data_IF_089101950767
#
_entry.id   IF_089101950767
#
_cell.length_a   1.000
_cell.length_b   1.000
_cell.length_c   1.000
_cell.angle_alpha   90.00
_cell.angle_beta   90.00
_cell.angle_gamma   90.00
#
_symmetry.space_group_name_H-M   'P 1'
#
loop_
_entity.id
_entity.type
_entity.pdbx_description
1 polymer ?
#
# COMPACT_ATOMS: atom_id res chain seq x y z
N UNK A 1 2.20 9.52 -6.54
CA UNK A 1 1.49 8.55 -7.77
C UNK A 1 0.99 7.36 -6.37
N UNK A 2 0.53 6.70 -6.57
CA UNK A 2 -0.50 5.47 -5.46
C UNK A 2 -0.50 4.23 -6.18
N UNK A 3 -0.14 3.09 -6.06
CA UNK A 3 -0.34 1.89 -6.18
C UNK A 3 -0.62 1.08 -5.13
N UNK A 4 -1.06 -0.31 -4.85
CA UNK A 4 -1.95 -0.83 -3.76
C UNK A 4 -3.53 -1.42 -4.22
N UNK A 5 -4.03 -1.82 -3.22
CA UNK A 5 -5.06 -2.78 -2.92
C UNK A 5 -6.02 -1.62 -1.92
N UNK A 6 -7.09 -1.43 -2.03
CA UNK A 6 -8.45 -0.69 -1.65
C UNK A 6 -9.60 -1.34 -1.39
N UNK A 7 -10.43 -1.50 -0.41
CA UNK A 7 -11.58 -1.77 0.02
C UNK A 7 -12.61 -1.03 -0.17
N UNK A 8 -13.71 -0.85 -0.74
CA UNK A 8 -14.74 -0.30 -0.92
C UNK A 8 -16.22 -0.60 -1.40
N UNK A 9 -16.04 -1.94 -1.44
CA UNK A 9 -17.69 -2.37 -1.92
C UNK A 9 -17.58 -4.29 -1.66
N UNK A 10 -18.04 -4.43 -1.79
CA UNK A 10 -18.63 -5.49 -1.76
C UNK A 10 -17.80 -6.91 -0.60
N UNK A 11 -16.50 -5.86 0.09
CA UNK A 11 -15.76 -7.08 0.77
C UNK A 11 -14.47 -7.46 -0.56
N UNK A 12 -14.37 -7.14 -1.48
CA UNK A 12 -13.64 -7.53 -2.34
C UNK A 12 -12.17 -6.80 -2.92
N UNK A 13 -10.63 -6.74 -1.85
CA UNK A 13 -10.00 -5.95 -2.26
C UNK A 13 -9.87 -5.48 -3.89
N UNK A 14 -9.64 -4.92 -4.68
CA UNK A 14 -9.37 -4.21 -6.01
C UNK A 14 -7.45 -3.75 -5.52
N UNK A 15 -7.42 -3.90 -6.99
CA UNK A 15 -6.48 -3.49 -7.64
C UNK A 15 -6.22 -1.66 -7.52
N UNK A 16 -5.78 -1.11 -7.09
CA UNK A 16 -5.79 0.32 -7.97
C UNK A 16 -4.42 1.11 -8.25
N UNK A 17 -4.92 2.43 -9.02
CA UNK A 17 -3.89 2.90 -9.06
C UNK A 17 -4.50 4.75 -9.11
N UNK A 18 -3.94 5.14 -8.48
CA UNK A 18 -3.77 6.98 -8.11
C UNK A 18 -2.67 7.66 -8.46
N UNK A 19 -3.07 8.68 -9.04
CA UNK A 19 -2.32 9.92 -9.74
C UNK A 19 -2.82 11.37 -9.91
N UNK A 20 -1.91 12.36 -9.41
CA UNK A 20 -2.31 13.65 -9.21
C UNK A 20 -0.83 14.15 -9.67
N UNK A 21 -0.92 15.62 -10.56
CA UNK A 21 0.30 16.34 -10.85
C UNK A 21 0.10 17.09 -10.13
N UNK A 22 -0.62 17.12 -9.47
CA UNK A 22 -0.36 18.66 -8.55
C UNK A 22 -0.31 18.67 -6.96
N UNK A 23 -0.44 17.37 -5.94
CA UNK A 23 -0.48 17.26 -4.83
C UNK A 23 -1.92 16.86 -4.45
N UNK A 24 -2.68 16.44 -4.91
CA UNK A 24 -4.35 16.22 -4.71
C UNK A 24 -4.94 17.82 -4.44
N UNK A 25 -4.60 18.51 -4.88
CA UNK A 25 -4.94 20.00 -5.40
C UNK A 25 -6.11 19.89 -6.13
N UNK A 26 -6.04 20.17 -7.47
CA UNK A 26 -6.99 19.73 -8.51
C UNK A 26 -7.12 18.98 -9.16
N UNK A 27 -6.09 18.25 -9.63
CA UNK A 27 -6.13 16.84 -10.31
C UNK A 27 -6.03 15.95 -9.23
N UNK A 28 -6.53 14.68 -10.33
CA UNK A 28 -6.47 13.14 -9.53
C UNK A 28 -7.19 12.23 -10.29
N UNK A 29 -6.74 11.56 -10.54
CA UNK A 29 -7.68 10.13 -10.92
C UNK A 29 -7.29 8.76 -10.77
N UNK A 30 -8.05 7.82 -10.36
CA UNK A 30 -8.23 6.22 -10.16
C UNK A 30 -8.73 5.67 -11.02
N UNK A 31 -7.67 4.72 -11.18
CA UNK A 31 -7.54 3.64 -12.31
C UNK A 31 -7.52 4.74 -13.53
N UNK A 32 -8.38 3.98 -14.82
CA UNK A 32 -8.49 4.54 -16.09
C UNK A 32 -10.08 5.29 -16.43
N UNK A 33 -10.47 5.52 -15.29
CA UNK A 33 -11.37 6.36 -15.19
C UNK A 33 -11.15 7.86 -15.79
N UNK A 34 -10.19 8.29 -16.14
CA UNK A 34 -9.81 9.69 -16.97
C UNK A 34 -8.48 9.45 -17.46
N UNK A 35 -8.02 10.19 -18.85
CA UNK A 35 -6.79 9.71 -18.91
C UNK A 35 -5.31 10.30 -18.40
N UNK A 36 -4.31 9.09 -18.38
CA UNK A 36 -2.98 9.68 -17.32
C UNK A 36 -2.23 8.31 -17.20
N UNK A 37 -3.00 7.41 -17.49
CA UNK A 37 -1.89 5.95 -17.19
C UNK A 37 -2.36 5.34 -18.59
N UNK A 38 -0.94 5.01 -19.08
CA UNK A 38 -1.24 3.79 -20.64
C UNK A 38 -0.82 2.57 -19.72
N UNK A 39 -2.06 1.58 -20.23
CA UNK A 39 -2.08 0.19 -19.66
C UNK A 39 -1.21 -0.23 -21.08
N UNK A 40 -0.42 -1.50 -21.09
CA UNK A 40 -0.08 -1.96 -21.91
C UNK A 40 -0.16 -3.39 -21.53
N UNK A 41 -0.61 -3.75 -20.46
CA UNK A 41 -0.41 -5.21 -20.46
C UNK A 41 -2.12 -5.40 -20.57
N UNK A 42 -2.53 -6.74 -21.17
CA UNK A 42 -4.16 -7.54 -21.43
C UNK A 42 -4.06 -8.84 -20.36
N UNK A 43 -3.59 -8.77 -19.46
CA UNK A 43 -3.44 -10.05 -18.33
C UNK A 43 -3.88 -9.18 -16.68
N UNK A 44 -3.61 -7.46 -16.61
CA UNK A 44 -3.66 -7.05 -15.38
C UNK A 44 -5.04 -6.24 -15.70
N UNK A 45 -6.15 -6.15 -14.86
CA UNK A 45 -6.93 -4.87 -15.05
C UNK A 45 -7.27 -4.14 -13.79
N UNK A 46 -7.01 -2.97 -14.01
CA UNK A 46 -7.14 -1.95 -12.70
C UNK A 46 -8.66 -2.11 -12.68
N UNK A 47 -9.13 -2.10 -11.12
CA UNK A 47 -9.99 -1.49 -10.64
C UNK A 47 -10.65 -3.10 -10.27
N UNK A 48 -10.07 -4.05 -11.26
CA UNK A 48 -10.28 -5.07 -10.90
C UNK A 48 -10.01 -6.25 -9.69
N UNK A 49 -10.94 -7.19 -9.12
CA UNK A 49 -10.96 -7.93 -7.84
C UNK A 49 -9.55 -8.72 -7.75
N UNK A 50 -9.19 -8.75 -6.77
CA UNK A 50 -7.46 -9.45 -6.03
C UNK A 50 -8.20 -10.27 -5.67
N UNK A 51 -7.14 -11.68 -6.35
CA UNK A 51 -7.71 -13.18 -5.54
C UNK A 51 -6.69 -13.68 -5.95
N UNK A 52 -5.77 -14.83 -4.86
CA UNK A 52 -6.52 -15.11 -3.65
C UNK A 52 -6.08 -14.14 -2.18
N UNK A 53 -6.84 -14.22 -1.67
CA UNK A 53 -7.01 -13.45 -0.40
C UNK A 53 -6.67 -14.06 0.50
N UNK A 54 -5.80 -12.86 1.60
CA UNK A 54 -5.42 -13.57 3.03
C UNK A 54 -6.38 -14.29 3.63
N UNK A 55 -6.18 -15.26 4.44
CA UNK A 55 -6.88 -15.38 5.56
C UNK A 55 -6.17 -15.43 7.04
N UNK A 56 -6.61 -15.27 8.05
CA UNK A 56 -6.12 -15.02 9.36
C UNK A 56 -5.90 -16.84 9.83
N UNK A 57 -4.50 -16.71 10.33
CA UNK A 57 -4.21 -18.20 10.87
C UNK A 57 -3.46 -18.93 9.96
N UNK A 58 -3.92 -18.45 8.49
CA UNK A 58 -3.76 -19.61 7.42
C UNK A 58 -2.87 -19.06 6.44
N UNK A 59 -3.29 -18.97 5.09
CA UNK A 59 -2.44 -19.02 3.95
C UNK A 59 -2.39 -17.25 3.79
N UNK A 60 -1.52 -16.65 3.61
CA UNK A 60 -1.11 -14.68 3.82
C UNK A 60 -0.76 -14.89 2.16
N UNK A 61 -1.42 -13.78 1.35
CA UNK A 61 -0.52 -13.13 0.12
C UNK A 61 -0.53 -11.99 0.10
N UNK A 62 0.44 -11.59 -0.77
CA UNK A 62 1.00 -10.00 -1.03
C UNK A 62 0.58 -9.69 -2.41
N UNK A 63 1.01 -8.54 -2.62
CA UNK A 63 1.31 -7.78 -3.69
C UNK A 63 2.60 -7.47 -4.20
N UNK A 64 3.40 -8.07 -4.69
CA UNK A 64 4.77 -7.13 -5.44
C UNK A 64 4.43 -5.41 -6.29
N UNK A 65 4.90 -4.91 -5.89
CA UNK A 65 4.57 -3.81 -6.61
C UNK A 65 6.27 -2.95 -6.98
N UNK A 66 6.71 -2.77 -8.47
CA UNK A 66 7.83 -1.98 -8.75
C UNK A 66 7.47 -0.88 -9.54
N UNK A 67 7.43 0.08 -9.18
CA UNK A 67 7.43 1.86 -9.84
C UNK A 67 8.26 2.53 -9.81
N UNK A 68 9.14 2.80 -10.93
CA UNK A 68 10.39 3.27 -11.71
C UNK A 68 10.20 4.74 -13.13
N UNK A 69 11.15 4.75 -13.06
CA UNK A 69 11.40 6.35 -13.75
C UNK A 69 12.05 5.83 -14.52
N UNK A 70 11.52 6.06 -16.56
CA UNK A 70 12.38 5.35 -17.34
C UNK A 70 13.33 6.48 -17.91
N UNK A 71 14.54 6.64 -17.47
CA UNK A 71 15.59 7.43 -18.07
C UNK A 71 15.37 7.95 -19.27
N UNK A 72 15.58 7.26 -20.55
CA UNK A 72 15.10 8.14 -21.64
C UNK A 72 14.08 8.33 -21.88
N UNK A 73 12.98 8.02 -21.54
CA UNK A 73 11.64 8.28 -22.25
C UNK A 73 11.09 9.44 -21.22
N UNK A 74 11.49 9.51 -20.05
CA UNK A 74 10.69 10.02 -18.58
C UNK A 74 9.32 9.75 -18.44
N UNK A 75 8.94 8.59 -18.43
CA UNK A 75 7.81 7.43 -18.30
C UNK A 75 7.86 7.00 -16.93
N UNK A 76 6.93 7.02 -15.60
CA UNK A 76 7.01 6.17 -14.65
C UNK A 76 5.86 4.88 -15.12
N UNK A 77 6.79 3.59 -15.14
CA UNK A 77 6.35 2.12 -15.57
C UNK A 77 6.09 1.55 -14.23
N UNK A 78 5.03 1.28 -13.65
CA UNK A 78 4.44 0.32 -13.13
C UNK A 78 4.57 -1.64 -13.41
N UNK A 79 5.10 -1.83 -12.43
CA UNK A 79 4.96 -3.41 -12.76
C UNK A 79 4.25 -4.17 -11.65
N UNK A 80 3.98 -5.62 -11.49
CA UNK A 80 3.19 -6.08 -11.08
C UNK A 80 3.87 -7.71 -10.32
N UNK A 81 3.22 -8.60 -9.27
CA UNK A 81 3.58 -9.70 -9.34
C UNK A 81 5.38 -10.04 -9.41
N UNK A 82 5.46 -11.18 -8.99
CA UNK A 82 6.95 -11.83 -8.54
C UNK A 82 7.75 -11.81 -10.01
N UNK A 83 7.09 -11.75 -11.24
CA UNK A 83 7.66 -12.17 -12.45
C UNK A 83 7.56 -10.42 -13.19
N UNK A 84 7.48 -9.51 -12.32
CA UNK A 84 7.66 -8.01 -12.89
C UNK A 84 6.69 -7.95 -14.04
N UNK A 85 5.47 -8.46 -13.83
CA UNK A 85 4.57 -8.19 -15.61
C UNK A 85 4.42 -6.48 -15.44
N UNK A 86 5.09 -6.61 -16.53
CA UNK A 86 4.56 -5.15 -16.87
C UNK A 86 3.21 -4.72 -17.00
N UNK A 87 2.62 -3.63 -16.76
CA UNK A 87 1.21 -3.22 -16.73
C UNK A 87 0.77 -2.10 -17.19
N UNK A 88 1.89 -1.34 -17.46
CA UNK A 88 1.76 0.16 -18.11
C UNK A 88 2.12 1.25 -17.92
N UNK A 89 2.47 2.85 -17.76
CA UNK A 89 2.81 3.93 -17.21
C UNK A 89 2.46 4.89 -17.14
N UNK A 90 2.59 5.69 -16.53
CA UNK A 90 2.33 7.56 -16.72
C UNK A 90 3.37 8.03 -17.32
N UNK A 91 2.68 8.89 -18.32
CA UNK A 91 3.60 9.98 -18.90
C UNK A 91 3.79 11.00 -18.29
N UNK A 92 5.52 11.36 -18.09
CA UNK A 92 6.26 11.81 -17.09
C UNK A 92 5.80 13.36 -17.10
N UNK A 93 5.31 13.81 -18.65
CA UNK A 93 4.42 15.30 -18.55
C UNK A 93 3.22 15.81 -17.63
N UNK A 94 2.35 14.11 -17.26
CA UNK A 94 1.96 14.48 -15.80
C UNK A 94 2.46 15.07 -14.03
N UNK A 95 4.01 14.88 -14.68
CA UNK A 95 4.02 15.71 -13.30
C UNK A 95 5.25 16.21 -12.97
N UNK A 96 4.96 17.84 -13.26
CA UNK A 96 5.72 19.56 -13.50
C UNK A 96 6.85 19.38 -12.17
N UNK A 97 6.67 18.69 -11.26
CA UNK A 97 7.71 18.79 -9.82
C UNK A 97 8.25 17.41 -9.86
N UNK A 98 8.13 16.62 -10.43
CA UNK A 98 8.37 15.25 -9.83
C UNK A 98 9.34 14.54 -10.44
N UNK A 99 10.71 15.43 -11.23
CA UNK A 99 11.74 14.84 -11.51
C UNK A 99 12.90 13.89 -11.40
N UNK A 100 12.66 13.51 -9.85
CA UNK A 100 13.23 12.06 -8.98
C UNK A 100 11.96 12.21 -8.05
N UNK A 101 12.39 11.25 -7.51
CA UNK A 101 11.49 11.01 -6.37
C UNK A 101 11.40 11.63 -4.80
N UNK A 102 11.27 12.79 -4.52
CA UNK A 102 11.07 13.13 -3.28
C UNK A 102 10.32 12.84 -1.65
N UNK A 103 9.27 11.83 -2.32
CA UNK A 103 8.89 10.76 -0.98
C UNK A 103 8.46 9.69 -1.48
N UNK A 104 8.84 8.60 -0.59
CA UNK A 104 8.19 7.57 -0.72
C UNK A 104 7.65 7.12 0.66
N UNK A 105 6.81 6.76 0.43
CA UNK A 105 5.34 6.02 1.94
C UNK A 105 4.87 4.78 1.37
N UNK A 106 5.13 3.82 2.44
CA UNK A 106 4.31 2.36 2.20
C UNK A 106 3.02 3.14 3.53
N UNK A 107 2.11 2.79 3.30
CA UNK A 107 0.81 3.13 4.03
C UNK A 107 -0.45 2.10 4.03
N UNK A 108 -0.68 1.96 5.00
CA UNK A 108 -2.22 1.97 5.35
C UNK A 108 -3.07 2.81 5.51
N UNK A 109 -3.94 2.45 5.18
CA UNK A 109 -5.20 3.55 5.42
C UNK A 109 -6.63 3.38 5.51
N UNK A 110 -7.55 3.75 6.83
CA UNK A 110 -8.71 3.53 7.11
C UNK A 110 -9.47 5.17 6.61
N UNK A 111 -10.30 4.79 5.83
CA UNK A 111 -11.92 6.31 5.57
C UNK A 111 -12.62 5.78 6.26
N UNK A 112 -13.11 6.29 7.20
CA UNK A 112 -14.51 5.84 7.92
C UNK A 112 -15.35 7.72 7.45
N UNK A 113 -16.63 7.32 6.71
CA UNK A 113 -17.51 8.54 6.45
C UNK A 113 -18.58 8.46 7.35
N UNK A 114 -18.73 7.75 8.17
CA UNK A 114 -19.63 7.76 9.31
C UNK A 114 -19.30 8.98 10.27
N UNK A 115 -19.97 9.82 10.25
CA UNK A 115 -20.03 11.15 10.98
C UNK A 115 -20.63 11.34 12.11
N UNK A 116 -20.19 11.33 13.30
CA UNK A 116 -20.94 11.08 15.17
C UNK A 116 -20.53 9.39 15.28
N UNK A 117 -20.02 9.95 16.73
CA UNK A 117 -19.62 9.00 16.99
C UNK A 117 -18.31 8.27 18.22
N UNK A 118 -17.06 9.13 17.77
CA UNK A 118 -15.57 9.04 19.02
C UNK A 118 -14.86 8.03 18.62
N UNK A 119 -15.58 6.77 17.79
CA UNK A 119 -14.42 5.46 18.07
C UNK A 119 -14.31 4.91 16.41
N UNK A 120 -13.33 4.56 16.13
CA UNK A 120 -12.65 4.31 14.74
C UNK A 120 -12.75 2.36 14.65
N UNK A 121 -14.53 1.97 14.96
CA UNK A 121 -14.46 0.16 14.83
C UNK A 121 -14.07 -0.43 13.81
N UNK A 122 -13.26 0.38 12.70
CA UNK A 122 -12.84 -0.27 11.38
C UNK A 122 -11.56 -0.93 11.79
N UNK A 123 -11.29 -2.42 11.94
CA UNK A 123 -10.32 -3.03 11.19
C UNK A 123 -9.13 -2.95 10.13
N UNK A 124 -7.97 -2.40 10.88
CA UNK A 124 -6.82 -2.04 9.87
C UNK A 124 -6.35 -3.35 9.54
N UNK A 125 -6.48 -4.19 8.10
CA UNK A 125 -6.15 -5.46 7.68
C UNK A 125 -6.80 -6.59 8.33
N UNK A 126 -6.49 -7.32 9.47
CA UNK A 126 -7.24 -8.42 10.06
C UNK A 126 -7.49 -7.98 11.29
N UNK A 127 -7.53 -6.85 11.89
CA UNK A 127 -7.69 -6.17 13.39
C UNK A 127 -6.63 -6.88 14.04
N UNK A 128 -5.60 -7.75 13.73
CA UNK A 128 -4.75 -7.63 14.86
C UNK A 128 -3.48 -6.94 15.01
N UNK A 129 -2.79 -6.45 16.15
CA UNK A 129 -1.71 -5.93 16.12
C UNK A 129 -0.53 -6.47 15.43
N UNK A 130 0.72 -5.49 14.93
CA UNK A 130 1.89 -6.11 14.21
C UNK A 130 2.55 -7.20 14.97
N UNK A 131 2.15 -7.11 16.72
CA UNK A 131 3.48 -7.87 17.23
C UNK A 131 3.22 -9.80 16.96
N UNK A 132 2.02 -9.98 16.47
CA UNK A 132 1.96 -11.22 16.16
C UNK A 132 2.14 -11.88 14.96
N UNK A 133 2.62 -10.68 14.12
CA UNK A 133 3.20 -11.17 12.83
C UNK A 133 2.66 -12.22 11.36
N UNK A 134 3.33 -12.84 10.56
CA UNK A 134 3.59 -13.32 9.76
C UNK A 134 2.11 -14.32 9.72
N UNK A 135 1.06 -14.33 9.20
CA UNK A 135 -0.27 -15.26 9.27
C UNK A 135 -1.25 -14.40 9.80
N UNK A 136 -1.27 -13.61 10.41
CA UNK A 136 -2.23 -12.73 11.48
C UNK A 136 -1.77 -11.14 11.29
N UNK A 137 -0.70 -10.46 10.99
CA UNK A 137 -0.39 -9.09 11.16
C UNK A 137 -0.46 -8.82 9.25
N UNK A 138 -1.10 -7.59 8.91
CA UNK A 138 -0.50 -7.02 7.45
C UNK A 138 0.92 -6.67 7.73
N UNK A 139 1.48 -6.22 6.60
CA UNK A 139 3.12 -6.47 6.38
C UNK A 139 3.29 -5.36 5.09
N UNK A 140 4.39 -4.88 5.00
CA UNK A 140 5.23 -4.62 4.17
C UNK A 140 6.46 -5.17 3.98
N UNK A 141 6.90 -5.60 3.02
CA UNK A 141 8.35 -6.36 2.80
C UNK A 141 9.25 -6.30 1.91
N UNK A 142 10.39 -6.57 1.45
CA UNK A 142 11.48 -6.20 0.54
C UNK A 142 11.52 -4.32 0.05
N UNK A 143 11.30 -3.73 1.16
CA UNK A 143 11.00 -2.22 1.02
C UNK A 143 12.48 -1.72 0.75
N UNK A 144 12.59 -1.20 -0.46
CA UNK A 144 13.22 -0.74 -1.46
C UNK A 144 12.74 0.74 -2.27
N UNK A 145 14.06 1.71 -2.53
CA UNK A 145 13.80 2.50 -3.28
C UNK A 145 14.65 2.20 -4.90
N UNK A 146 14.66 3.06 -5.77
CA UNK A 146 15.51 3.06 -7.26
C UNK A 146 16.28 4.04 -6.36
N UNK A 147 17.68 3.21 -6.82
CA UNK A 147 18.95 4.19 -6.90
C UNK A 147 19.17 4.53 -8.13
N UNK A 148 20.71 4.65 -8.89
CA UNK A 148 21.05 5.24 -10.03
C UNK A 148 20.83 4.42 -10.87
N UNK A 149 21.09 2.93 -10.46
CA UNK A 149 20.83 1.68 -11.46
C UNK A 149 20.28 0.20 -10.68
N UNK A 150 19.81 0.34 -9.68
CA UNK A 150 19.39 -0.52 -8.73
C UNK A 150 18.56 -0.32 -7.86
N UNK A 151 17.33 -1.37 -7.45
CA UNK A 151 17.00 -1.14 -6.02
C UNK A 151 17.46 -1.13 -5.06
N UNK A 152 17.27 -0.37 -4.07
CA UNK A 152 18.20 -0.40 -2.69
C UNK A 152 17.72 0.05 -1.64
N UNK A 153 17.51 -1.38 -0.43
CA UNK A 153 16.90 -0.93 0.86
C UNK A 153 16.87 0.01 1.33
N UNK A 154 15.79 0.54 2.34
CA UNK A 154 15.08 1.46 3.12
C UNK A 154 16.24 1.38 3.99
N UNK A 155 16.98 2.29 4.66
CA UNK A 155 17.78 2.47 5.68
C UNK A 155 16.80 3.15 6.71
N UNK A 156 15.93 3.62 6.58
CA UNK A 156 14.85 4.16 7.86
C UNK A 156 13.93 4.81 7.33
N UNK A 157 12.77 4.56 8.15
CA UNK A 157 11.06 4.81 7.84
C UNK A 157 10.96 6.01 8.91
N UNK A 158 10.15 6.89 8.90
CA UNK A 158 9.01 7.66 10.07
C UNK A 158 8.03 6.79 9.84
N UNK A 159 7.64 6.63 10.79
CA UNK A 159 6.04 5.81 11.04
C UNK A 159 5.20 7.31 11.62
N UNK A 160 4.04 6.94 10.89
CA UNK A 160 2.90 8.24 11.36
C UNK A 160 1.79 7.19 11.78
N UNK A 161 1.32 6.78 13.03
CA UNK A 161 0.50 5.67 13.46
C UNK A 161 -0.85 6.61 13.99
N UNK A 162 -1.87 6.72 14.26
CA UNK A 162 -3.05 6.86 15.19
C UNK A 162 -2.73 5.89 16.61
N UNK A 163 -1.96 5.92 17.38
CA UNK A 163 -1.48 4.56 18.14
C UNK A 163 -2.72 4.84 19.53
N UNK A 164 -3.91 5.17 18.99
CA UNK A 164 -5.32 4.89 20.21
C UNK A 164 -6.06 3.67 19.25
N UNK A 165 -5.97 3.31 18.10
CA UNK A 165 -6.21 2.89 17.50
C UNK A 165 -5.66 1.23 16.36
N UNK A 166 -4.22 1.78 15.93
CA UNK A 166 -3.36 1.01 15.21
C UNK A 166 -1.98 0.98 15.49
N UNK A 167 -0.86 0.08 15.04
CA UNK A 167 0.10 0.30 15.31
C UNK A 167 0.99 -0.72 14.53
N UNK A 168 2.39 -0.17 14.03
CA UNK A 168 3.23 -0.17 12.97
C UNK A 168 4.51 -1.08 14.31
N UNK A 169 5.19 -2.16 13.70
CA UNK A 169 6.53 -2.21 14.41
C UNK A 169 7.30 -1.23 13.64
N UNK A 170 8.44 -1.15 14.70
CA UNK A 170 9.89 -1.10 14.06
C UNK A 170 10.35 -1.50 13.08
N UNK A 171 11.13 -0.79 11.71
CA UNK A 171 11.63 -1.65 10.60
C UNK A 171 12.53 -2.59 11.50
N UNK A 172 12.30 -3.96 10.73
CA UNK A 172 13.44 -5.04 10.89
C UNK A 172 14.06 -5.54 9.43
N UNK A 173 14.68 -6.29 9.40
CA UNK A 173 15.53 -6.59 8.40
C UNK A 173 16.01 -8.36 8.22
N UNK A 174 15.78 -9.11 7.62
CA UNK A 174 16.38 -10.46 7.45
C UNK A 174 16.87 -11.26 5.76
N UNK A 175 17.42 -11.92 5.55
CA UNK A 175 17.49 -12.37 4.23
C UNK A 175 16.37 -13.17 4.13
N UNK A 176 15.39 -13.38 4.55
CA UNK A 176 14.38 -13.83 3.91
C UNK A 176 13.02 -12.90 3.57
N UNK A 177 12.97 -12.05 4.18
CA UNK A 177 11.98 -10.91 3.74
C UNK A 177 12.56 -9.35 3.37
N UNK A 178 14.12 -9.46 3.62
CA UNK A 178 14.39 -8.17 3.15
C UNK A 178 14.21 -7.25 4.63
N UNK A 179 14.35 -6.00 4.00
CA UNK A 179 13.35 -4.87 5.19
C UNK A 179 12.21 -4.72 5.33
N UNK A 180 11.30 -5.29 6.14
CA UNK A 180 10.00 -5.10 6.34
C UNK A 180 9.57 -4.29 7.48
N UNK A 181 8.01 -4.69 7.99
CA UNK A 181 7.54 -3.83 9.24
C UNK A 181 6.34 -4.49 9.14
N UNK A 182 6.04 -4.67 9.94
CA UNK A 182 4.07 -5.30 10.39
C UNK A 182 3.51 -4.40 10.94
N UNK A 183 1.87 -4.34 10.16
CA UNK A 183 1.21 -3.11 10.96
C UNK A 183 -0.01 -3.29 10.98
N UNK A 184 -0.71 -3.05 11.59
CA UNK A 184 -2.69 -3.45 11.86
C UNK A 184 -3.15 -2.60 13.11
N UNK A 185 -4.03 -3.46 13.36
CA UNK A 185 -5.12 -3.06 14.86
C UNK A 185 -6.38 -3.31 14.60
N UNK A 186 -7.10 -3.56 15.66
CA UNK A 186 -8.56 -3.33 15.63
C UNK A 186 -9.21 -2.45 15.56
N UNK A 187 -8.93 -1.25 14.97
CA UNK A 187 -9.62 -0.19 15.28
C UNK A 187 -9.86 0.13 16.91
N UNK A 188 -10.86 1.04 17.40
CA UNK A 188 -11.26 0.97 18.89
C UNK A 188 -12.31 -0.46 19.19
N UNK A 189 -11.53 -0.63 20.28
CA UNK A 189 -12.20 -1.98 20.93
C UNK A 189 -12.93 -1.65 22.26
N UNK A 190 -13.54 -2.12 22.76
CA UNK A 190 -14.40 -1.83 24.22
C UNK A 190 -13.74 -3.08 25.10
N UNK A 191 -12.72 -3.34 25.03
CA UNK A 191 -12.07 -4.22 25.72
C UNK A 191 -12.59 -3.92 27.39
N UNK A 192 -13.73 -4.32 27.96
CA UNK A 192 -13.87 -4.93 29.15
C UNK A 192 -12.86 -5.91 29.76
N UNK A 193 -12.44 -4.87 30.69
CA UNK A 193 -10.58 -5.70 31.55
C UNK A 193 -12.04 -6.22 32.62
N UNK A 194 -12.42 -7.72 32.66
CA UNK A 194 -12.32 -8.22 34.01
C UNK A 194 -11.55 -8.49 34.15
N UNK A 195 -10.73 -8.30 35.53
CA UNK A 195 -9.99 -8.80 36.59
C UNK A 195 -10.64 -10.02 37.14
N UNK A 196 -10.68 -11.06 36.69
CA UNK A 196 -11.03 -12.60 37.74
C UNK A 196 -10.38 -12.57 38.19
N UNK A 197 -10.59 -13.31 39.47
CA UNK A 197 -9.44 -13.68 40.94
C UNK A 197 -9.37 -15.09 40.63
#
# INVERSE_FOLDING_TARGET
>A
MEVGWQLYTNNRPRLFIFWTGNAYHTTGCYNLRCPGFVQTSRSIVMGGAISHVSVFGDKQYEITVHVWKDQKQGNWWLSLGPENLIVGYWPGELFTNLEYTENVQWVGEIVDSHSFGTDRETEMGSGHFPAEGFGKACYFRNLEIVGSNNFQPVQSLKTNVDSKYYDVNYLDTDGKWGVHSFYGGPGFSYTHSSLGN
#
